data_IF_720875535959
#
_entry.id   IF_720875535959
#
_cell.length_a   1.000
_cell.length_b   1.000
_cell.length_c   1.000
_cell.angle_alpha   90.00
_cell.angle_beta   90.00
_cell.angle_gamma   90.00
#
_symmetry.space_group_name_H-M   'P 1'
#
loop_
_entity.id
_entity.type
_entity.pdbx_description
1 polymer ?
#
# COMPACT_ATOMS: atom_id res chain seq x y z
N UNK A 1 37.84 -31.53 -10.44
CA UNK A 1 36.58 -31.55 -9.44
C UNK A 1 35.46 -31.11 -10.55
N UNK A 2 34.23 -32.03 -10.72
CA UNK A 2 33.09 -31.86 -11.92
C UNK A 2 32.59 -31.23 -11.46
N UNK A 3 31.93 -29.69 -12.52
CA UNK A 3 30.88 -28.77 -12.05
C UNK A 3 29.24 -29.20 -11.05
N UNK A 4 29.15 -30.25 -11.59
CA UNK A 4 27.87 -30.61 -10.32
C UNK A 4 28.36 -30.91 -9.31
N UNK A 5 29.15 -31.47 -8.93
CA UNK A 5 29.57 -31.54 -7.18
C UNK A 5 29.85 -30.27 -6.88
N UNK A 6 30.76 -29.23 -7.07
CA UNK A 6 30.79 -27.79 -6.80
C UNK A 6 29.51 -27.56 -6.37
N UNK A 7 28.28 -27.05 -7.87
CA UNK A 7 26.76 -26.99 -7.55
C UNK A 7 26.03 -27.40 -6.24
N UNK A 8 26.13 -28.70 -6.72
CA UNK A 8 25.89 -29.56 -5.58
C UNK A 8 26.19 -28.77 -3.85
N UNK A 9 27.27 -28.42 -4.05
CA UNK A 9 27.44 -28.37 -2.05
C UNK A 9 27.49 -26.89 -2.34
N UNK A 10 27.67 -26.08 -3.45
CA UNK A 10 26.85 -24.56 -3.12
C UNK A 10 24.98 -24.38 -2.80
N UNK A 11 24.71 -25.60 -3.59
CA UNK A 11 23.05 -25.38 -3.50
C UNK A 11 22.65 -26.19 -1.47
N UNK A 12 23.69 -26.44 -1.22
CA UNK A 12 22.99 -27.36 0.00
C UNK A 12 23.65 -25.26 1.10
N UNK A 13 24.73 -25.45 1.20
CA UNK A 13 24.56 -23.90 1.72
C UNK A 13 23.77 -22.42 1.25
N UNK A 14 23.15 -22.56 -0.02
CA UNK A 14 22.20 -21.74 0.11
C UNK A 14 20.88 -22.12 0.64
N UNK A 15 20.48 -23.20 0.98
CA UNK A 15 19.73 -23.85 1.35
C UNK A 15 19.51 -23.35 2.51
N UNK A 16 20.58 -23.56 3.34
CA UNK A 16 20.76 -24.21 4.98
C UNK A 16 20.48 -21.82 5.13
N UNK A 17 21.44 -20.87 4.22
CA UNK A 17 20.99 -19.97 4.18
C UNK A 17 19.70 -19.24 3.71
N UNK A 18 19.47 -19.66 3.06
CA UNK A 18 17.61 -19.05 2.98
C UNK A 18 16.82 -19.30 3.99
N UNK A 19 16.50 -20.81 4.81
CA UNK A 19 15.73 -21.29 5.94
C UNK A 19 16.21 -20.05 7.12
N UNK A 20 17.49 -19.83 7.49
CA UNK A 20 17.76 -18.92 7.99
C UNK A 20 17.34 -17.64 8.11
N UNK A 21 17.48 -16.61 6.71
CA UNK A 21 17.10 -15.42 6.40
C UNK A 21 15.57 -15.68 6.65
N UNK A 22 14.66 -16.49 6.04
CA UNK A 22 13.39 -16.75 6.44
C UNK A 22 12.86 -16.86 7.73
N UNK A 23 13.33 -17.29 8.68
CA UNK A 23 13.10 -17.40 10.06
C UNK A 23 13.18 -15.45 10.57
N UNK A 24 14.47 -15.31 10.17
CA UNK A 24 14.46 -14.01 10.82
C UNK A 24 13.89 -12.80 10.34
N UNK A 25 13.27 -13.04 8.84
CA UNK A 25 12.70 -11.65 8.57
C UNK A 25 10.98 -12.32 8.79
N UNK A 26 11.12 -13.12 8.91
CA UNK A 26 9.35 -13.66 9.55
C UNK A 26 9.34 -12.92 11.10
N UNK A 27 10.06 -13.68 11.61
CA UNK A 27 10.03 -13.04 13.39
C UNK A 27 10.12 -11.26 13.28
N UNK A 28 10.82 -10.92 12.54
CA UNK A 28 11.03 -9.27 12.26
C UNK A 28 9.52 -8.40 11.96
N UNK A 29 8.77 -9.30 10.75
CA UNK A 29 7.72 -9.02 10.32
C UNK A 29 6.67 -8.98 11.63
N UNK A 30 6.60 -10.12 11.95
CA UNK A 30 5.75 -10.09 13.02
C UNK A 30 5.65 -9.68 14.83
N UNK A 31 7.13 -9.41 14.90
CA UNK A 31 7.40 -9.03 16.45
C UNK A 31 7.17 -7.09 15.80
N UNK A 32 7.77 -6.99 15.04
CA UNK A 32 8.20 -5.08 14.53
C UNK A 32 6.75 -4.45 14.40
N UNK A 33 5.97 -5.43 13.21
CA UNK A 33 5.31 -5.43 12.32
C UNK A 33 5.59 -4.61 11.15
N UNK A 34 6.91 -4.36 10.50
CA UNK A 34 7.84 -3.84 9.57
C UNK A 34 7.13 -4.78 8.50
N UNK A 35 6.84 -3.69 7.63
CA UNK A 35 6.65 -4.22 6.11
C UNK A 35 7.22 -3.76 5.25
N UNK A 36 8.28 -4.52 4.43
CA UNK A 36 8.82 -4.82 3.08
C UNK A 36 8.10 -4.28 1.92
N UNK A 37 7.76 -2.85 1.67
CA UNK A 37 7.28 -2.37 0.38
C UNK A 37 8.11 -1.92 -0.44
N UNK A 38 9.05 -3.67 -0.98
CA UNK A 38 9.52 -3.22 -2.56
C UNK A 38 9.34 -2.67 -3.37
N UNK A 39 7.46 -3.03 -4.06
CA UNK A 39 6.91 -2.50 -4.75
C UNK A 39 6.74 -1.57 -5.06
N UNK A 40 6.43 -0.56 -6.12
CA UNK A 40 5.98 0.95 -5.93
C UNK A 40 4.81 0.96 -5.15
N UNK A 41 3.55 -0.08 -5.52
CA UNK A 41 2.30 0.11 -5.15
C UNK A 41 2.00 0.33 -3.68
N UNK A 42 3.18 -0.92 -3.49
CA UNK A 42 3.24 -1.40 -1.42
C UNK A 42 3.51 0.29 -0.79
N UNK A 43 4.38 1.00 -1.83
CA UNK A 43 5.32 2.21 -1.25
C UNK A 43 4.45 2.98 -1.37
N UNK A 44 3.84 3.48 -1.80
CA UNK A 44 2.53 4.73 -2.00
C UNK A 44 1.67 4.25 -0.86
N UNK A 45 1.06 3.19 -0.83
CA UNK A 45 0.07 2.86 0.09
C UNK A 45 0.69 2.77 1.60
N UNK A 46 1.70 2.70 1.65
CA UNK A 46 2.38 2.46 3.19
C UNK A 46 2.84 3.86 3.36
N UNK A 47 3.24 4.69 2.74
CA UNK A 47 3.70 6.37 2.67
C UNK A 47 2.29 6.78 2.92
N UNK A 48 0.99 6.49 2.55
CA UNK A 48 -0.03 7.71 2.53
C UNK A 48 -0.99 7.23 3.80
N UNK A 49 -0.59 5.71 4.37
CA UNK A 49 -0.95 5.23 5.86
C UNK A 49 -0.01 5.69 7.18
N UNK A 50 1.59 5.93 6.92
CA UNK A 50 2.41 6.38 7.67
C UNK A 50 2.19 7.99 8.11
N UNK A 51 1.13 8.71 7.62
CA UNK A 51 0.36 10.23 8.09
C UNK A 51 -0.72 9.92 8.59
N UNK A 52 -1.31 10.92 9.02
CA UNK A 52 -2.59 11.22 9.62
C UNK A 52 -3.35 11.41 8.67
N UNK A 53 -4.51 10.92 8.40
CA UNK A 53 -5.21 10.50 7.48
C UNK A 53 -6.62 11.96 7.60
N UNK A 54 -6.36 13.04 6.97
CA UNK A 54 -7.09 14.36 6.94
C UNK A 54 -8.75 14.03 5.68
N UNK A 55 -9.90 14.37 5.80
CA UNK A 55 -10.71 14.31 5.01
C UNK A 55 -11.36 15.54 4.19
N UNK A 56 -11.51 15.65 3.27
CA UNK A 56 -12.17 17.05 2.61
C UNK A 56 -13.44 17.08 3.30
N UNK A 57 -13.96 18.19 3.43
CA UNK A 57 -15.42 18.77 3.65
C UNK A 57 -16.39 18.14 3.37
N UNK A 58 -16.59 17.86 1.74
CA UNK A 58 -17.68 16.63 1.10
C UNK A 58 -17.67 14.64 1.64
N UNK A 59 -16.06 14.50 2.03
CA UNK A 59 -16.07 13.19 2.62
C UNK A 59 -16.44 12.98 4.09
N UNK A 60 -16.08 14.49 4.59
CA UNK A 60 -16.96 14.27 5.90
C UNK A 60 -18.41 14.55 5.82
N UNK A 61 -19.17 15.01 4.98
CA UNK A 61 -20.30 14.25 5.46
C UNK A 61 -21.06 12.88 4.54
N UNK A 62 -20.11 12.66 3.51
CA UNK A 62 -20.36 11.31 3.36
C UNK A 62 -20.50 10.51 4.36
N UNK A 63 -19.33 10.50 5.27
CA UNK A 63 -18.93 9.84 6.81
C UNK A 63 -20.25 9.94 7.87
N UNK A 64 -20.59 11.21 7.40
CA UNK A 64 -21.29 11.52 8.89
C UNK A 64 -22.58 11.08 8.08
N UNK A 65 -23.29 11.24 6.36
CA UNK A 65 -24.43 10.82 6.40
C UNK A 65 -24.27 8.80 6.29
N UNK A 66 -22.87 8.60 6.94
CA UNK A 66 -22.91 6.72 7.09
C UNK A 66 -23.05 6.32 5.21
N UNK A 67 -22.29 6.76 4.23
CA UNK A 67 -22.72 6.67 2.90
C UNK A 67 -20.89 5.88 3.15
N UNK A 68 -20.12 6.44 3.61
CA UNK A 68 -18.88 5.12 3.58
C UNK A 68 -18.15 5.22 4.53
N UNK A 69 -17.76 3.88 5.44
CA UNK A 69 -17.13 3.29 6.44
C UNK A 69 -15.76 3.76 6.29
N UNK A 70 -15.23 4.15 7.05
CA UNK A 70 -13.56 4.61 7.58
C UNK A 70 -13.13 3.09 7.35
N UNK A 71 -13.85 2.25 7.63
CA UNK A 71 -13.06 0.91 7.60
C UNK A 71 -12.47 0.44 6.02
N UNK A 72 -13.22 0.93 5.38
CA UNK A 72 -13.46 0.58 4.09
C UNK A 72 -12.26 1.61 3.32
N UNK A 73 -11.87 2.55 3.92
CA UNK A 73 -10.96 3.71 3.11
C UNK A 73 -9.46 3.15 3.80
N UNK A 74 -9.87 2.48 5.07
CA UNK A 74 -8.43 1.83 5.72
C UNK A 74 -8.29 0.76 4.89
N UNK A 75 -9.01 -0.07 4.32
CA UNK A 75 -8.47 -1.65 3.16
C UNK A 75 -8.48 -0.57 1.82
N UNK A 76 -8.94 0.05 1.36
CA UNK A 76 -8.45 0.51 0.24
C UNK A 76 -7.02 0.56 0.25
N UNK A 77 -6.58 1.63 1.47
CA UNK A 77 -5.46 2.02 2.08
C UNK A 77 -4.21 0.97 2.20
N UNK A 78 -4.73 -0.48 2.74
CA UNK A 78 -3.73 -1.07 2.15
C UNK A 78 -3.92 -2.37 1.55
N UNK A 79 -5.03 -2.50 0.48
CA UNK A 79 -5.18 -3.44 -0.34
C UNK A 79 -5.34 -3.22 -1.54
N UNK A 80 -5.52 -1.65 -1.93
CA UNK A 80 -6.09 -1.37 -2.82
C UNK A 80 -5.07 -1.26 -4.31
N UNK A 81 -4.99 -0.92 -5.19
CA UNK A 81 -4.48 -0.51 -6.36
C UNK A 81 -3.95 1.02 -7.23
N UNK A 82 -2.72 1.34 -6.97
CA UNK A 82 -2.57 2.89 -7.25
C UNK A 82 -2.30 3.29 -8.93
N UNK A 83 -3.17 4.33 -9.59
CA UNK A 83 -3.34 3.73 -10.88
C UNK A 83 -1.94 5.17 -10.62
N UNK A 84 -0.77 4.98 -11.07
CA UNK A 84 0.10 5.43 -11.32
C UNK A 84 -0.13 6.55 -12.77
N UNK A 85 -0.96 5.67 -13.84
CA UNK A 85 -1.19 6.95 -15.14
C UNK A 85 -1.87 7.85 -14.70
N UNK A 86 -2.80 8.08 -13.77
CA UNK A 86 -3.91 8.77 -13.60
C UNK A 86 -3.05 9.68 -11.98
N UNK A 87 -2.31 9.16 -11.63
CA UNK A 87 -1.71 9.87 -10.26
C UNK A 87 -0.93 11.03 -10.52
N UNK A 88 -0.70 12.33 -10.00
CA UNK A 88 0.08 13.52 -10.30
C UNK A 88 1.52 13.23 -9.20
N UNK A 89 2.25 12.80 -9.92
CA UNK A 89 3.76 12.51 -8.39
C UNK A 89 4.46 13.88 -8.53
N UNK A 90 4.13 15.05 -9.06
CA UNK A 90 4.81 16.16 -9.60
C UNK A 90 4.66 17.16 -9.14
N UNK A 91 2.81 17.12 -9.04
CA UNK A 91 1.97 18.48 -7.96
C UNK A 91 3.10 18.49 -6.75
N UNK A 92 3.33 19.77 -6.97
CA UNK A 92 3.59 20.62 -5.49
C UNK A 92 2.27 21.66 -5.17
N UNK A 93 2.02 21.72 -3.55
CA UNK A 93 2.93 21.12 -2.69
C UNK A 93 2.49 19.49 -2.38
N UNK A 94 1.57 19.00 -2.86
CA UNK A 94 1.11 17.62 -2.70
C UNK A 94 1.23 16.82 -3.39
N UNK A 95 2.00 15.53 -3.44
CA UNK A 95 1.45 14.65 -4.83
C UNK A 95 -0.05 14.33 -4.80
N UNK A 96 -0.40 13.66 -5.43
CA UNK A 96 -2.09 13.30 -5.83
C UNK A 96 -2.07 11.66 -6.35
N UNK A 97 -2.57 10.88 -5.92
CA UNK A 97 -2.29 10.08 -6.06
C UNK A 97 -3.74 9.42 -5.87
N UNK A 98 -3.98 8.68 -6.92
CA UNK A 98 -5.23 7.81 -7.64
C UNK A 98 -5.31 6.35 -6.93
N UNK A 99 -6.45 5.88 -6.17
CA UNK A 99 -6.48 4.52 -5.66
C UNK A 99 -7.68 3.67 -5.80
N UNK A 100 -7.55 2.72 -6.68
CA UNK A 100 -8.60 2.25 -7.01
C UNK A 100 -8.75 0.83 -5.85
N UNK A 101 -9.88 0.64 -4.76
CA UNK A 101 -10.40 -0.62 -4.43
C UNK A 101 -12.20 -0.65 -4.22
N UNK A 102 -12.51 -1.28 -3.20
CA UNK A 102 -13.68 -1.54 -3.08
C UNK A 102 -14.48 -0.15 -1.76
N UNK A 103 -15.28 0.29 -2.13
CA UNK A 103 -16.63 1.05 -0.82
C UNK A 103 -17.73 0.45 -1.14
N UNK A 104 -18.75 0.07 -0.23
CA UNK A 104 -19.55 -0.42 -0.41
C UNK A 104 -19.89 -1.83 -1.48
N UNK A 105 -18.84 -2.40 -1.65
CA UNK A 105 -18.61 -3.66 -2.26
C UNK A 105 -18.88 -3.52 -3.88
N UNK A 106 -18.81 -1.94 -4.87
CA UNK A 106 -18.71 -1.41 -5.46
C UNK A 106 -17.16 -1.08 -5.62
N UNK A 107 -16.32 -1.61 -7.18
CA UNK A 107 -15.39 -0.89 -7.39
C UNK A 107 -15.34 0.96 -7.62
N UNK A 108 -14.54 1.87 -6.81
CA UNK A 108 -14.17 2.86 -6.30
C UNK A 108 -12.55 3.42 -6.36
N UNK A 109 -12.75 4.73 -7.36
CA UNK A 109 -11.43 5.33 -7.33
C UNK A 109 -11.43 6.75 -6.17
N UNK A 110 -10.28 6.58 -5.50
CA UNK A 110 -10.00 7.22 -4.16
C UNK A 110 -8.98 8.66 -4.37
N UNK A 111 -9.22 9.59 -4.23
CA UNK A 111 -8.34 10.59 -4.92
C UNK A 111 -7.64 11.08 -3.40
N UNK A 112 -6.36 10.75 -3.18
CA UNK A 112 -5.51 11.10 -2.01
C UNK A 112 -4.88 11.83 -2.82
N UNK A 113 -4.14 12.83 -1.78
CA UNK A 113 -3.37 14.32 -1.60
C UNK A 113 -2.73 13.97 -0.41
N UNK A 114 -1.32 13.87 -0.66
CA UNK A 114 0.01 13.19 0.20
C UNK A 114 0.84 14.28 0.26
N UNK A 115 0.58 14.73 1.34
CA UNK A 115 1.60 15.85 1.79
C UNK A 115 2.87 15.70 2.15
N UNK A 116 3.62 16.54 3.16
CA UNK A 116 4.67 15.75 3.67
C UNK A 116 4.30 15.34 5.45
N UNK A 117 3.36 16.26 5.89
CA UNK A 117 3.05 15.94 7.37
C UNK A 117 1.59 15.42 7.40
N UNK A 118 0.89 15.22 6.44
CA UNK A 118 -0.68 14.60 6.35
C UNK A 118 -1.12 14.20 5.18
N UNK A 119 -1.58 13.07 5.17
CA UNK A 119 -2.65 12.58 3.97
C UNK A 119 -4.21 13.04 3.96
N UNK A 120 -4.94 13.63 2.40
CA UNK A 120 -5.59 14.24 2.48
C UNK A 120 -6.64 13.47 1.57
N UNK A 121 -7.75 12.98 1.91
CA UNK A 121 -8.63 12.18 1.03
C UNK A 121 -9.72 13.24 0.17
N UNK A 122 -9.61 12.93 -1.12
CA UNK A 122 -9.92 15.01 -1.37
C UNK A 122 -11.46 14.05 -2.08
N UNK A 123 -11.68 13.32 -2.73
CA UNK A 123 -12.73 12.66 -3.44
C UNK A 123 -13.06 11.28 -3.40
N UNK A 124 -13.86 10.99 -3.88
CA UNK A 124 -14.64 9.45 -3.77
C UNK A 124 -15.44 9.52 -4.89
N UNK A 125 -15.20 8.21 -6.24
CA UNK A 125 -15.43 8.62 -7.12
C UNK A 125 -15.89 6.53 -7.51
N UNK A 126 -17.54 6.42 -7.32
CA UNK A 126 -17.91 5.11 -8.02
C UNK A 126 -17.22 4.59 -9.51
N UNK A 127 -16.81 3.73 -9.81
CA UNK A 127 -16.39 3.25 -11.15
C UNK A 127 -17.89 2.73 -11.68
N UNK A 128 -18.72 2.83 -12.49
CA UNK A 128 -19.26 2.06 -12.99
C UNK A 128 -19.21 0.86 -13.51
N UNK A 129 -20.01 -0.46 -13.40
CA UNK A 129 -19.69 -1.84 -14.05
C UNK A 129 -19.56 -1.25 -15.78
#
# INVERSE_FOLDING_TARGET
MAFLKRLGYYMIGLTIGIIFLTLFLKKKTSETGTEFCYFPNCRVLKELRSKPLSYSAEIQEMINALEVDTLEIQNVLRDGDVKFSESNTEAQPCKLFLVEGSINKNEAALLFKNCDSLTILESIAIIPD
#
